data_IF_008445024044
#
_entry.id   IF_008445024044
#
_cell.length_a   1.000
_cell.length_b   1.000
_cell.length_c   1.000
_cell.angle_alpha   90.00
_cell.angle_beta   90.00
_cell.angle_gamma   90.00
#
_symmetry.space_group_name_H-M   'P 1'
#
loop_
_entity.id
_entity.type
_entity.pdbx_description
1 polymer ?
#
# COMPACT_ATOMS: atom_id res chain seq x y z
N UNK A 1 -10.38 -19.06 -8.90
CA UNK A 1 -9.61 -19.36 -7.12
C UNK A 1 -7.90 -19.98 -7.14
N UNK A 2 -7.68 -21.11 -7.42
CA UNK A 2 -6.10 -21.67 -7.02
C UNK A 2 -5.03 -20.92 -8.16
N UNK A 3 -5.58 -19.89 -9.01
CA UNK A 3 -3.93 -18.93 -10.00
C UNK A 3 -3.97 -17.70 -9.52
N UNK A 4 -4.17 -17.23 -8.62
CA UNK A 4 -3.42 -15.96 -8.19
C UNK A 4 -2.63 -16.40 -7.04
N UNK A 5 -3.40 -17.26 -5.89
CA UNK A 5 -2.98 -16.96 -4.00
C UNK A 5 -1.28 -17.73 -4.91
N UNK A 6 -1.04 -18.19 -6.14
CA UNK A 6 0.18 -18.97 -6.44
C UNK A 6 0.82 -18.08 -7.23
N UNK A 7 0.38 -16.91 -7.68
CA UNK A 7 1.21 -15.63 -8.92
C UNK A 7 1.79 -14.96 -8.17
N UNK A 8 2.99 -14.93 -8.20
CA UNK A 8 3.70 -13.69 -7.06
C UNK A 8 4.11 -12.88 -7.49
N UNK A 9 4.25 -12.74 -9.53
CA UNK A 9 4.18 -11.90 -10.32
C UNK A 9 3.02 -11.05 -11.37
N UNK A 10 1.91 -11.78 -10.49
CA UNK A 10 0.77 -11.27 -12.14
C UNK A 10 0.22 -10.50 -10.61
N UNK A 11 -1.26 -9.51 -12.14
CA UNK A 11 -1.74 -8.53 -11.52
C UNK A 11 -2.93 -9.32 -10.71
N UNK A 12 -3.20 -8.66 -9.65
CA UNK A 12 -4.23 -9.17 -8.80
C UNK A 12 -5.82 -8.92 -9.04
N UNK A 13 -6.48 -10.20 -9.13
CA UNK A 13 -7.68 -9.73 -9.77
C UNK A 13 -8.38 -9.37 -8.67
N UNK A 14 -8.47 -7.90 -8.32
CA UNK A 14 -9.31 -7.07 -7.19
C UNK A 14 -10.83 -7.59 -7.29
N UNK A 15 -11.56 -7.39 -8.43
CA UNK A 15 -12.91 -7.42 -8.93
C UNK A 15 -13.59 -9.11 -8.55
N UNK A 16 -12.55 -10.13 -9.01
CA UNK A 16 -13.12 -11.07 -8.48
C UNK A 16 -13.42 -11.92 -6.61
N UNK A 17 -12.17 -11.18 -6.16
CA UNK A 17 -11.85 -11.11 -5.03
C UNK A 17 -13.25 -10.32 -4.17
N UNK A 18 -13.02 -9.11 -4.43
CA UNK A 18 -14.61 -8.30 -4.43
C UNK A 18 -15.89 -9.01 -4.54
N UNK A 19 -16.31 -9.70 -5.64
CA UNK A 19 -17.46 -10.27 -5.50
C UNK A 19 -17.29 -11.43 -4.70
N UNK A 20 -16.46 -12.21 -4.34
CA UNK A 20 -16.61 -13.67 -3.50
C UNK A 20 -16.52 -13.11 -2.18
N UNK A 21 -15.41 -12.17 -1.01
CA UNK A 21 -15.62 -11.98 -0.73
C UNK A 21 -15.68 -10.46 0.28
N UNK A 22 -16.49 -9.89 -0.81
CA UNK A 22 -16.98 -8.50 -0.48
C UNK A 22 -15.87 -7.43 -0.45
N UNK A 23 -15.97 -6.29 -0.20
CA UNK A 23 -15.09 -4.92 -0.36
C UNK A 23 -14.74 -5.03 0.61
N UNK A 24 -15.09 -5.15 1.85
CA UNK A 24 -13.68 -5.06 2.52
C UNK A 24 -12.80 -5.70 2.65
N UNK A 25 -12.81 -6.76 2.24
CA UNK A 25 -12.05 -7.84 2.10
C UNK A 25 -10.81 -7.51 0.37
N UNK A 26 -11.44 -7.11 -0.29
CA UNK A 26 -10.75 -6.89 -1.59
C UNK A 26 -9.99 -5.73 -1.51
N UNK A 27 -10.64 -4.47 -0.45
CA UNK A 27 -9.88 -3.39 -0.46
C UNK A 27 -8.47 -3.46 0.72
N UNK A 28 -8.73 -4.63 1.24
CA UNK A 28 -7.38 -4.90 2.30
C UNK A 28 -6.41 -5.33 1.04
N UNK A 29 -6.66 -6.15 0.28
CA UNK A 29 -6.05 -6.85 -0.86
C UNK A 29 -5.01 -5.98 -1.62
N UNK A 30 -5.82 -5.17 -1.99
CA UNK A 30 -5.25 -3.83 -3.00
C UNK A 30 -4.47 -2.83 -2.54
N UNK A 31 -5.01 -2.97 -1.05
CA UNK A 31 -3.62 -1.96 -0.35
C UNK A 31 -2.67 -3.11 0.22
N UNK A 32 -2.23 -3.86 0.01
CA UNK A 32 -1.39 -5.25 0.52
C UNK A 32 -0.68 -4.95 -0.62
N UNK A 33 -1.34 -5.28 -1.94
CA UNK A 33 -0.61 -5.33 -3.15
C UNK A 33 -0.26 -3.95 -3.63
N UNK A 34 -0.74 -2.95 -3.29
CA UNK A 34 0.23 -1.57 -3.39
C UNK A 34 1.09 -1.66 -2.51
N UNK A 35 1.47 -1.69 -1.09
CA UNK A 35 2.18 -1.28 -0.21
C UNK A 35 3.29 -2.33 -0.73
N UNK A 36 3.65 -3.50 -1.29
CA UNK A 36 4.19 -4.08 -1.80
C UNK A 36 5.18 -4.18 -2.67
N UNK A 37 4.15 -3.40 -3.45
CA UNK A 37 4.89 -2.84 -5.23
C UNK A 37 5.92 -2.08 -4.76
N UNK A 38 5.14 -1.10 -3.54
CA UNK A 38 5.32 0.80 -3.75
C UNK A 38 6.93 0.00 -2.62
N UNK A 39 7.10 -0.74 -1.98
CA UNK A 39 8.54 -1.21 -0.96
C UNK A 39 9.50 -1.37 -2.01
N UNK A 40 9.08 -1.91 -3.02
CA UNK A 40 10.61 -2.12 -4.61
C UNK A 40 10.96 -0.72 -4.58
N UNK A 41 10.59 0.44 -4.46
CA UNK A 41 10.99 2.04 -4.66
C UNK A 41 12.29 2.01 -3.94
N UNK A 42 12.00 2.19 -2.61
CA UNK A 42 12.89 1.96 -1.12
C UNK A 42 14.05 0.94 -1.37
N UNK A 43 13.31 -0.14 -1.74
CA UNK A 43 14.70 -1.30 -1.58
C UNK A 43 15.93 -0.94 -2.53
N UNK A 44 15.11 -0.69 -3.62
CA UNK A 44 16.37 -0.17 -4.89
C UNK A 44 17.11 0.34 -4.49
N UNK A 45 16.41 1.70 -3.85
CA UNK A 45 17.09 3.25 -4.23
C UNK A 45 17.58 2.98 -2.73
N UNK A 46 17.65 2.21 -1.72
CA UNK A 46 18.54 2.34 -0.51
C UNK A 46 19.65 1.45 -1.02
N UNK A 47 19.41 0.01 -1.77
CA UNK A 47 20.42 -0.99 -1.96
C UNK A 47 21.11 -0.41 -3.12
N UNK A 48 20.98 0.80 -3.60
CA UNK A 48 21.92 1.19 -4.57
C UNK A 48 23.36 2.45 -3.45
N UNK A 49 22.39 3.00 -2.81
CA UNK A 49 23.55 3.98 -1.87
C UNK A 49 24.22 2.89 -1.07
N UNK A 50 23.74 1.98 -0.54
CA UNK A 50 24.90 0.95 0.53
C UNK A 50 25.60 0.60 -0.81
N UNK A 51 25.41 0.01 -1.94
CA UNK A 51 26.93 -0.22 -2.62
C UNK A 51 27.79 1.21 -2.88
N UNK A 52 27.43 1.99 -2.93
CA UNK A 52 28.13 3.56 -2.70
C UNK A 52 28.65 3.57 -1.18
N UNK A 53 28.21 2.99 -0.14
CA UNK A 53 28.43 3.66 0.95
C UNK A 53 29.92 3.41 1.17
N UNK A 54 30.52 1.97 0.87
CA UNK A 54 31.83 1.31 1.08
C UNK A 54 32.78 2.55 1.34
N UNK A 55 33.53 3.72 0.78
CA UNK A 55 34.46 4.56 0.27
C UNK A 55 35.03 5.20 1.47
N UNK A 56 33.89 5.75 2.33
CA UNK A 56 34.48 6.96 3.38
C UNK A 56 33.34 6.93 4.25
N UNK A 57 33.80 7.83 5.71
CA UNK A 57 33.17 8.32 6.94
C UNK A 57 31.99 9.02 6.27
N UNK A 58 32.44 10.47 5.40
CA UNK A 58 31.49 11.47 4.80
C UNK A 58 30.80 10.57 3.77
N UNK A 59 30.89 9.14 2.91
CA UNK A 59 30.36 9.13 1.92
C UNK A 59 28.78 8.47 2.79
N UNK A 60 29.38 7.59 4.22
CA UNK A 60 27.90 7.31 4.83
C UNK A 60 27.20 8.44 5.23
N UNK A 61 27.70 9.14 5.98
CA UNK A 61 26.48 10.72 6.00
C UNK A 61 25.88 11.32 5.08
N UNK A 62 26.57 11.47 4.38
CA UNK A 62 25.81 12.16 3.19
C UNK A 62 24.70 11.02 2.57
N UNK A 63 25.09 9.85 2.30
CA UNK A 63 24.00 8.81 2.01
C UNK A 63 22.91 8.84 2.85
N UNK A 64 23.08 8.59 4.04
CA UNK A 64 21.85 8.33 4.91
C UNK A 64 21.37 9.96 5.07
N UNK A 65 21.81 11.21 5.24
CA UNK A 65 20.74 12.15 5.03
C UNK A 65 20.09 12.00 3.56
N UNK A 66 20.69 11.53 2.24
CA UNK A 66 19.94 11.74 0.92
C UNK A 66 18.86 10.86 0.89
N UNK A 67 18.91 9.23 1.81
CA UNK A 67 18.09 8.33 2.40
C UNK A 67 16.93 8.97 2.68
N UNK A 68 17.20 9.91 4.11
CA UNK A 68 16.12 10.03 4.83
C UNK A 68 15.30 10.96 4.28
N UNK A 69 16.02 12.05 3.45
CA UNK A 69 14.95 13.17 2.75
C UNK A 69 14.48 12.34 1.48
N UNK A 70 14.80 11.78 0.78
CA UNK A 70 13.90 10.54 -0.20
C UNK A 70 12.84 9.61 0.76
N UNK A 71 12.95 9.16 2.12
CA UNK A 71 12.13 8.16 2.71
C UNK A 71 10.86 9.47 3.17
N UNK A 72 10.98 10.90 3.05
CA UNK A 72 10.43 11.71 3.83
C UNK A 72 9.07 11.77 2.35
N UNK A 73 9.52 11.88 1.43
CA UNK A 73 9.07 12.40 -0.09
C UNK A 73 8.47 11.16 -0.53
N UNK A 74 8.79 10.28 -0.64
CA UNK A 74 8.14 8.36 -0.69
C UNK A 74 7.19 8.47 0.05
N UNK A 75 7.26 8.40 1.68
CA UNK A 75 6.10 7.84 1.81
C UNK A 75 5.21 9.00 2.25
N UNK A 76 5.20 10.74 1.44
CA UNK A 76 4.09 11.24 1.41
C UNK A 76 3.68 10.99 0.07
N UNK A 77 3.98 10.68 -1.10
CA UNK A 77 3.75 10.20 -2.09
C UNK A 77 2.99 8.70 -1.99
N UNK A 78 3.61 8.22 -1.60
CA UNK A 78 2.87 6.84 -0.93
C UNK A 78 1.33 6.97 -0.32
N UNK A 79 1.21 7.61 0.43
CA UNK A 79 0.18 7.92 1.16
C UNK A 79 -0.96 8.59 0.05
N UNK A 80 -0.35 9.78 -0.26
CA UNK A 80 -1.26 10.32 -1.43
C UNK A 80 -1.47 9.58 -2.62
N UNK A 81 -0.95 8.66 -3.25
CA UNK A 81 -1.51 7.82 -4.53
C UNK A 81 -2.45 6.96 -3.76
N UNK A 82 -1.95 6.29 -2.91
CA UNK A 82 -3.15 5.07 -1.73
C UNK A 82 -4.55 6.02 -1.52
N UNK A 83 -4.69 7.29 -1.00
CA UNK A 83 -5.42 8.03 -1.34
C UNK A 83 -6.18 8.08 -2.23
N UNK A 84 -6.29 8.51 -3.94
CA UNK A 84 -6.64 8.36 -5.17
C UNK A 84 -6.83 6.91 -5.58
N UNK A 85 -5.83 5.77 -5.19
CA UNK A 85 -6.34 4.68 -6.02
C UNK A 85 -7.50 3.93 -4.29
N UNK A 86 -7.67 4.29 -3.17
CA UNK A 86 -8.70 3.81 -2.40
C UNK A 86 -9.70 4.85 -2.84
N UNK A 87 -9.83 5.80 -3.44
CA UNK A 87 -11.16 6.48 -3.41
C UNK A 87 -11.56 5.89 -5.25
N UNK A 88 -10.87 5.85 -6.11
CA UNK A 88 -11.24 5.49 -7.39
C UNK A 88 -11.49 3.73 -7.05
N UNK A 89 -10.90 2.63 -6.02
CA UNK A 89 -11.72 1.19 -5.99
C UNK A 89 -13.01 1.56 -4.64
N UNK A 90 -13.29 2.60 -4.14
CA UNK A 90 -14.29 2.68 -3.35
C UNK A 90 -15.59 3.27 -4.42
N UNK A 91 -15.47 4.23 -5.44
CA UNK A 91 -15.93 4.27 -6.24
C UNK A 91 -16.54 3.21 -7.05
N UNK A 92 -15.71 2.31 -7.92
CA UNK A 92 -15.94 0.95 -8.55
C UNK A 92 -16.81 0.20 -8.14
N UNK A 93 -16.78 -0.20 -6.73
CA UNK A 93 -17.23 -1.10 -5.80
C UNK A 93 -18.74 -0.48 -5.30
N UNK A 94 -18.83 0.90 -5.14
CA UNK A 94 -20.15 1.47 -4.57
C UNK A 94 -20.16 1.81 -3.44
N UNK A 95 -18.81 1.74 -2.74
CA UNK A 95 -18.90 2.20 -1.34
C UNK A 95 -18.35 3.39 -0.95
N UNK A 96 -17.94 4.58 -1.79
CA UNK A 96 -18.18 5.89 -1.72
C UNK A 96 -18.93 7.01 -1.11
N UNK A 97 -20.06 6.59 -1.33
CA UNK A 97 -21.32 7.14 -0.62
C UNK A 97 -22.06 6.63 0.46
N UNK A 98 -21.77 5.36 0.95
CA UNK A 98 -21.90 4.77 2.56
C UNK A 98 -21.74 5.86 3.35
N UNK A 99 -22.69 5.94 3.73
CA UNK A 99 -22.92 6.92 5.00
C UNK A 99 -22.28 6.17 6.29
N UNK A 100 -20.60 6.84 6.68
CA UNK A 100 -19.45 5.98 8.01
C UNK A 100 -20.45 5.67 9.10
N UNK A 101 -21.50 6.54 9.08
CA UNK A 101 -22.78 6.42 10.52
C UNK A 101 -24.06 5.08 10.32
N UNK A 102 -23.99 5.20 8.84
CA UNK A 102 -25.67 4.61 8.82
C UNK A 102 -25.94 3.04 9.61
N UNK A 103 -25.96 2.87 10.86
CA UNK A 103 -26.64 1.56 11.49
C UNK A 103 -25.24 0.68 12.03
N UNK A 104 -24.23 1.09 12.85
CA UNK A 104 -23.75 -0.36 13.56
C UNK A 104 -24.91 0.04 14.96
N UNK A 105 -25.36 -1.20 14.51
CA UNK A 105 -26.03 -2.02 15.65
C UNK A 105 -25.25 -1.61 17.06
N UNK A 106 -25.93 -1.25 18.06
CA UNK A 106 -24.66 -1.06 19.48
C UNK A 106 -24.31 -2.53 19.33
N UNK A 107 -23.14 -2.66 20.18
CA UNK A 107 -22.24 -3.91 20.09
C UNK A 107 -22.98 -5.02 21.40
N UNK A 108 -23.25 -5.73 21.05
CA UNK A 108 -24.22 -6.88 21.88
C UNK A 108 -23.96 -6.60 23.25
N UNK A 109 -22.88 -6.37 24.02
CA UNK A 109 -22.23 -6.19 25.55
C UNK A 109 -22.31 -4.57 25.86
N UNK A 110 -23.01 -3.57 25.01
CA UNK A 110 -23.01 -2.32 25.56
C UNK A 110 -23.78 -2.01 26.49
N UNK A 111 -23.83 -1.98 28.00
CA UNK A 111 -24.54 -1.72 28.99
C UNK A 111 -24.35 -0.56 29.05
#
# INVERSE_FOLDING_TARGET
MKSWVQAICEAQPLDEICDYFGVKIAMYFAWLGFYTSAMVYPAVFGSLLYTFTENDQTSRDICSVMFAIFNVIWSTLFLEEWKRRGAEFAYKWGTLDTPTESIEEPRPQFR
#
